data_IF_292212673124
#
_entry.id   IF_292212673124
#
_cell.length_a   1.000
_cell.length_b   1.000
_cell.length_c   1.000
_cell.angle_alpha   90.00
_cell.angle_beta   90.00
_cell.angle_gamma   90.00
#
_symmetry.space_group_name_H-M   'P 1'
#
loop_
_entity.id
_entity.type
_entity.pdbx_description
1 polymer ?
#
# COMPACT_ATOMS: atom_id res chain seq x y z
N UNK A 1 3.80 9.38 -35.05
CA UNK A 1 4.41 9.95 -34.13
C UNK A 1 3.80 10.47 -32.91
N UNK A 2 3.82 9.72 -31.77
CA UNK A 2 2.90 10.08 -30.69
C UNK A 2 3.36 10.98 -29.56
N UNK A 3 3.60 12.14 -29.11
CA UNK A 3 4.36 12.96 -28.62
C UNK A 3 4.38 12.74 -27.19
N UNK A 4 5.47 12.65 -26.62
CA UNK A 4 5.53 12.51 -25.28
C UNK A 4 4.44 13.13 -24.36
N UNK A 5 3.63 11.93 -23.95
CA UNK A 5 3.11 12.07 -22.53
C UNK A 5 4.21 12.28 -21.52
N UNK A 6 4.49 13.22 -21.21
CA UNK A 6 5.10 13.08 -19.79
C UNK A 6 4.51 11.75 -18.39
N UNK A 7 3.99 10.87 -18.88
CA UNK A 7 3.79 10.03 -17.24
C UNK A 7 5.21 10.35 -16.62
N UNK A 8 5.10 11.07 -15.89
CA UNK A 8 5.38 10.30 -14.55
C UNK A 8 5.54 9.23 -14.10
N UNK A 9 6.23 8.73 -14.25
CA UNK A 9 6.76 7.06 -13.69
C UNK A 9 6.08 6.67 -12.05
N UNK A 10 4.60 6.59 -11.93
CA UNK A 10 4.01 5.96 -10.85
C UNK A 10 5.19 5.62 -9.97
N UNK A 11 5.18 5.42 -9.31
CA UNK A 11 6.50 4.29 -8.16
C UNK A 11 6.30 3.85 -8.12
N UNK A 12 6.20 2.60 -9.16
CA UNK A 12 6.71 1.25 -8.98
C UNK A 12 6.67 0.44 -7.73
N UNK A 13 5.88 -0.62 -7.52
CA UNK A 13 6.11 -1.39 -6.39
C UNK A 13 7.37 -1.47 -6.40
N UNK A 14 8.34 -1.53 -5.31
CA UNK A 14 9.65 -1.63 -4.96
C UNK A 14 9.24 -3.04 -5.28
N UNK A 15 10.96 -3.85 -5.39
CA UNK A 15 10.90 -5.11 -5.46
C UNK A 15 11.48 -5.83 -4.73
N UNK A 16 11.25 -6.48 -3.66
CA UNK A 16 11.22 -6.38 -1.86
C UNK A 16 12.84 -6.73 -2.19
N UNK A 17 13.49 -6.39 -1.31
CA UNK A 17 15.03 -6.52 -1.10
C UNK A 17 15.84 -6.62 -2.10
N UNK A 18 15.93 -6.27 -3.09
CA UNK A 18 16.25 -6.77 -4.66
C UNK A 18 17.58 -5.28 -5.13
N UNK A 19 18.63 -5.71 -5.33
CA UNK A 19 19.51 -4.70 -5.81
C UNK A 19 19.93 -5.43 -7.37
N UNK A 20 19.73 -4.33 -8.05
CA UNK A 20 20.12 -4.34 -9.75
C UNK A 20 21.84 -3.88 -9.45
N UNK A 21 22.69 -4.39 -10.81
CA UNK A 21 23.70 -4.66 -11.11
C UNK A 21 23.40 -4.31 -12.29
N UNK A 22 23.57 -2.92 -13.15
CA UNK A 22 23.61 -2.35 -14.34
C UNK A 22 24.86 -2.63 -14.53
N UNK A 23 25.33 -2.95 -15.86
CA UNK A 23 26.38 -2.86 -16.81
C UNK A 23 26.04 -1.36 -17.36
N UNK A 24 27.51 -1.17 -17.19
CA UNK A 24 27.42 0.54 -17.63
C UNK A 24 28.95 0.62 -18.93
N UNK A 25 29.72 0.03 -18.99
CA UNK A 25 30.56 0.21 -19.93
C UNK A 25 29.91 -0.36 -21.68
N UNK A 26 30.25 1.02 -22.32
CA UNK A 26 29.89 0.24 -23.58
C UNK A 26 30.84 -0.57 -24.56
N UNK A 27 32.42 -0.33 -24.17
CA UNK A 27 33.11 -1.03 -24.71
C UNK A 27 33.50 -2.30 -24.54
N UNK A 28 32.85 -3.06 -23.26
CA UNK A 28 33.50 -4.30 -22.94
C UNK A 28 31.96 -4.91 -23.10
N UNK A 29 32.27 -6.29 -23.23
CA UNK A 29 30.79 -6.74 -23.13
C UNK A 29 30.15 -7.02 -21.24
N UNK A 30 29.52 -7.15 -21.03
CA UNK A 30 28.99 -7.49 -19.49
C UNK A 30 29.36 -9.10 -19.54
N UNK A 31 29.21 -9.19 -18.31
CA UNK A 31 29.47 -10.85 -17.57
C UNK A 31 28.47 -11.64 -17.52
N UNK A 32 28.52 -12.97 -18.29
CA UNK A 32 27.78 -13.43 -18.19
C UNK A 32 27.00 -14.19 -16.64
N UNK A 33 25.78 -14.64 -16.85
CA UNK A 33 25.36 -15.15 -15.18
C UNK A 33 26.07 -15.63 -14.13
N UNK A 34 26.82 -16.88 -14.68
CA UNK A 34 28.00 -17.70 -14.24
C UNK A 34 29.04 -16.83 -13.83
N UNK A 35 30.00 -15.97 -14.75
CA UNK A 35 31.27 -15.34 -13.78
C UNK A 35 30.45 -14.07 -13.43
N UNK A 36 29.28 -13.58 -13.43
CA UNK A 36 28.67 -12.56 -12.90
C UNK A 36 28.52 -12.91 -11.16
N UNK A 37 28.12 -14.49 -10.58
CA UNK A 37 27.79 -15.04 -9.72
C UNK A 37 28.85 -15.40 -8.91
N UNK A 38 29.76 -16.13 -10.03
CA UNK A 38 31.46 -16.59 -9.20
C UNK A 38 32.05 -15.41 -8.78
N UNK A 39 32.40 -14.32 -9.95
CA UNK A 39 33.34 -13.01 -9.80
C UNK A 39 33.00 -12.20 -8.59
N UNK A 40 31.44 -11.54 -8.96
CA UNK A 40 30.62 -10.73 -8.25
C UNK A 40 30.34 -10.46 -6.69
N UNK A 41 29.21 -11.64 -7.12
CA UNK A 41 28.55 -11.67 -5.82
C UNK A 41 29.38 -12.81 -5.06
N UNK A 42 30.17 -14.16 -5.44
CA UNK A 42 30.96 -15.19 -4.04
C UNK A 42 32.03 -14.30 -4.00
N UNK A 43 32.39 -13.85 -4.95
CA UNK A 43 34.02 -13.34 -5.27
C UNK A 43 34.19 -11.79 -4.41
N UNK A 44 33.80 -11.22 -5.18
CA UNK A 44 33.97 -9.50 -4.37
C UNK A 44 32.99 -9.27 -3.17
N UNK A 45 31.54 -9.63 -3.16
CA UNK A 45 30.72 -9.30 -1.99
C UNK A 45 30.96 -10.32 -1.11
N UNK A 46 31.25 -11.53 -1.17
CA UNK A 46 31.57 -12.48 -0.21
C UNK A 46 30.21 -13.26 -0.11
N UNK A 47 28.92 -13.33 -0.86
CA UNK A 47 27.73 -13.91 -0.45
C UNK A 47 28.13 -15.50 -0.54
N UNK A 48 27.10 -16.22 -0.22
CA UNK A 48 26.96 -17.69 -0.26
C UNK A 48 26.08 -17.67 -1.04
N UNK A 49 25.39 -18.89 -1.70
CA UNK A 49 24.16 -19.29 -2.01
C UNK A 49 22.88 -19.18 -1.19
N UNK A 50 23.35 -19.78 -0.28
CA UNK A 50 22.16 -19.22 0.73
C UNK A 50 21.46 -17.83 1.06
N UNK A 51 22.46 -17.04 0.74
CA UNK A 51 22.57 -15.21 1.14
C UNK A 51 21.42 -14.96 -0.04
N UNK A 52 21.65 -15.97 -0.89
CA UNK A 52 20.60 -15.20 -2.70
C UNK A 52 19.33 -15.56 -2.77
N UNK A 53 17.96 -15.31 -2.54
CA UNK A 53 17.11 -15.97 -2.98
C UNK A 53 16.44 -15.84 -4.35
N UNK A 54 17.41 -15.30 -5.31
CA UNK A 54 16.82 -15.21 -6.92
C UNK A 54 17.82 -14.48 -7.05
N UNK A 55 18.67 -14.54 -8.66
CA UNK A 55 19.12 -14.16 -9.46
C UNK A 55 18.74 -14.14 -10.93
N UNK A 56 18.00 -12.80 -11.49
CA UNK A 56 17.37 -12.64 -12.71
C UNK A 56 18.17 -11.78 -13.49
N UNK A 57 18.42 -12.61 -14.61
CA UNK A 57 18.98 -11.61 -15.78
C UNK A 57 18.06 -10.44 -16.31
N UNK A 58 17.88 -9.44 -16.56
CA UNK A 58 17.48 -8.33 -17.29
C UNK A 58 18.34 -7.80 -18.51
N UNK A 59 17.92 -8.93 -19.43
CA UNK A 59 18.75 -8.54 -21.07
C UNK A 59 19.13 -7.16 -21.86
N UNK A 60 17.33 -6.51 -21.39
CA UNK A 60 16.91 -5.01 -21.95
C UNK A 60 17.94 -4.02 -21.57
N UNK A 61 18.30 -4.55 -19.79
CA UNK A 61 18.63 -3.12 -19.13
C UNK A 61 20.23 -3.39 -19.22
N UNK A 62 21.15 -4.53 -19.85
CA UNK A 62 22.21 -5.20 -19.79
C UNK A 62 22.21 -5.05 -17.83
N UNK A 63 21.30 -5.92 -17.35
CA UNK A 63 21.48 -5.78 -16.09
C UNK A 63 21.01 -7.27 -15.09
N UNK A 64 21.68 -7.27 -13.77
CA UNK A 64 21.12 -8.33 -13.18
C UNK A 64 20.42 -8.04 -11.85
N UNK A 65 19.22 -8.34 -11.50
CA UNK A 65 18.80 -8.32 -10.42
C UNK A 65 18.51 -9.33 -9.26
N UNK A 66 19.16 -9.05 -8.41
CA UNK A 66 19.67 -10.08 -7.23
C UNK A 66 18.55 -9.73 -5.82
N UNK A 67 17.65 -10.68 -5.73
CA UNK A 67 17.10 -10.62 -4.47
C UNK A 67 17.23 -11.32 -3.34
N UNK A 68 17.14 -10.96 -1.84
CA UNK A 68 17.41 -11.19 -0.75
C UNK A 68 16.47 -11.56 0.05
N UNK A 69 16.79 -13.12 0.96
CA UNK A 69 15.96 -13.11 2.17
C UNK A 69 15.09 -12.30 2.77
N UNK A 70 16.45 -11.49 3.38
CA UNK A 70 16.23 -10.35 4.72
C UNK A 70 16.37 -9.12 3.94
N UNK A 71 15.99 -7.92 4.69
CA UNK A 71 15.82 -6.91 4.57
C UNK A 71 17.57 -6.63 4.74
N UNK A 72 17.97 -6.72 5.97
CA UNK A 72 19.57 -6.57 6.88
C UNK A 72 20.86 -7.35 5.57
N UNK A 73 19.89 -8.08 5.30
CA UNK A 73 20.85 -8.65 4.10
C UNK A 73 21.68 -7.51 3.04
N UNK A 74 19.75 -6.99 2.45
CA UNK A 74 20.15 -6.40 0.99
C UNK A 74 20.99 -5.23 1.59
N UNK A 75 20.62 -4.31 3.07
CA UNK A 75 21.56 -3.20 3.74
C UNK A 75 22.74 -3.71 3.88
N UNK A 76 23.20 -4.72 3.73
CA UNK A 76 24.51 -5.05 4.00
C UNK A 76 25.45 -5.52 2.57
N UNK A 77 24.71 -5.46 1.72
CA UNK A 77 25.25 -5.76 0.68
C UNK A 77 25.28 -4.38 -0.14
N UNK A 78 24.39 -3.68 -0.22
CA UNK A 78 24.31 -2.09 -0.36
C UNK A 78 25.32 -1.41 0.07
N UNK A 79 25.71 -1.43 1.40
CA UNK A 79 26.72 -1.02 2.31
C UNK A 79 28.26 -1.69 1.56
N UNK A 80 28.31 -2.68 1.30
CA UNK A 80 29.33 -3.34 1.16
C UNK A 80 29.94 -2.94 -0.61
N UNK A 81 28.59 -2.78 -1.16
CA UNK A 81 28.37 -2.23 -2.68
C UNK A 81 29.29 -1.10 -3.16
N UNK A 82 28.83 -0.19 -1.87
CA UNK A 82 29.25 1.19 -2.05
C UNK A 82 30.95 1.19 -1.54
N UNK A 83 30.95 0.30 -0.60
CA UNK A 83 32.84 0.49 -0.18
C UNK A 83 33.57 0.16 -1.40
N UNK A 84 33.06 -0.82 -2.23
CA UNK A 84 34.46 -2.02 -3.08
C UNK A 84 33.62 -1.12 -4.66
N UNK A 85 32.77 -0.18 -4.61
CA UNK A 85 32.69 0.58 -5.44
C UNK A 85 33.09 0.85 -6.88
N UNK A 86 34.93 1.30 -6.27
CA UNK A 86 35.93 1.37 -7.27
C UNK A 86 36.43 0.18 -7.71
N UNK A 87 36.87 -0.35 -6.65
CA UNK A 87 37.36 -1.93 -7.29
C UNK A 87 36.52 -2.29 -8.52
N UNK A 88 37.80 -3.43 -9.17
CA UNK A 88 37.54 -4.06 -10.31
C UNK A 88 36.55 -5.83 -10.11
N UNK A 89 35.69 -6.05 -10.71
CA UNK A 89 35.00 -5.95 -11.57
C UNK A 89 33.88 -4.55 -11.39
N UNK A 90 33.58 -4.77 -9.84
CA UNK A 90 32.24 -3.83 -9.24
C UNK A 90 32.63 -1.96 -9.83
N UNK A 91 33.76 -1.59 -10.35
CA UNK A 91 33.20 -0.30 -11.14
C UNK A 91 33.10 -0.47 -12.40
N UNK A 92 32.47 -1.72 -13.14
CA UNK A 92 31.61 -1.86 -14.20
C UNK A 92 30.53 -1.94 -13.94
N UNK A 93 29.99 -1.76 -12.98
CA UNK A 93 28.12 -2.27 -12.66
C UNK A 93 27.77 -0.47 -11.88
N UNK A 94 26.35 -0.08 -12.31
CA UNK A 94 25.95 0.87 -11.30
C UNK A 94 24.85 -0.37 -10.73
N UNK A 95 24.70 -0.06 -9.38
CA UNK A 95 24.57 -0.41 -8.21
C UNK A 95 23.41 0.25 -7.96
N UNK A 96 22.18 -0.44 -7.95
CA UNK A 96 21.02 0.32 -7.24
C UNK A 96 20.20 -0.21 -6.64
N UNK A 97 19.59 0.38 -5.39
CA UNK A 97 18.22 -0.63 -4.97
C UNK A 97 17.09 -0.10 -5.83
N UNK A 98 16.11 -1.70 -6.04
CA UNK A 98 15.22 -1.59 -6.26
C UNK A 98 14.17 -1.84 -5.56
N UNK A 99 14.28 -2.11 -3.95
CA UNK A 99 13.67 -1.75 -2.88
C UNK A 99 13.35 -0.33 -2.64
N UNK A 100 11.85 -0.41 -2.41
CA UNK A 100 11.74 0.69 -1.39
C UNK A 100 11.33 0.21 -0.20
N UNK A 101 11.88 -0.06 0.52
CA UNK A 101 12.11 -0.64 1.31
C UNK A 101 10.78 0.37 2.50
N UNK A 102 10.57 1.84 2.18
CA UNK A 102 9.91 2.79 2.48
C UNK A 102 8.46 3.38 2.12
N UNK A 103 8.16 2.52 0.66
CA UNK A 103 7.14 2.27 -0.07
C UNK A 103 6.42 1.41 0.75
N UNK A 104 5.09 1.96 0.71
CA UNK A 104 3.47 1.09 1.31
C UNK A 104 2.80 1.64 0.26
N UNK A 105 1.72 0.38 -0.02
CA UNK A 105 0.38 0.85 0.01
C UNK A 105 -0.42 0.77 1.30
N UNK A 106 -0.84 1.58 1.78
CA UNK A 106 -2.15 1.91 3.16
C UNK A 106 -3.15 1.64 2.85
N UNK A 107 -3.66 0.43 2.92
CA UNK A 107 -5.27 0.61 3.66
C UNK A 107 -5.62 1.28 4.98
N UNK A 108 -6.13 2.09 4.56
CA UNK A 108 -7.14 2.75 5.46
C UNK A 108 -8.99 2.43 5.48
N UNK A 109 -9.25 1.72 6.67
CA UNK A 109 -10.49 1.36 7.17
C UNK A 109 -11.22 2.43 7.83
N UNK A 110 -12.01 3.00 7.48
CA UNK A 110 -12.87 3.72 8.20
C UNK A 110 -14.11 4.30 8.03
N UNK A 111 -15.10 4.76 8.57
CA UNK A 111 -16.31 5.16 8.03
C UNK A 111 -16.02 6.70 7.32
N UNK A 112 -16.17 6.69 5.82
CA UNK A 112 -16.48 7.79 5.18
C UNK A 112 -17.58 7.93 4.24
N UNK A 113 -18.65 8.43 4.44
CA UNK A 113 -20.52 8.30 3.77
C UNK A 113 -20.09 9.18 2.43
N UNK A 114 -19.11 9.93 2.53
CA UNK A 114 -18.64 11.33 1.27
C UNK A 114 -17.84 10.39 0.04
N UNK A 115 -17.29 9.47 0.42
CA UNK A 115 -16.62 8.79 -0.24
C UNK A 115 -16.72 7.25 -1.23
N UNK A 116 -17.18 7.74 -2.21
CA UNK A 116 -18.14 6.01 -3.07
C UNK A 116 -17.34 5.95 -3.93
N UNK A 117 -17.39 4.20 -4.25
CA UNK A 117 -16.45 4.07 -5.24
C UNK A 117 -17.28 3.86 -6.63
N UNK A 118 -16.87 3.10 -7.53
CA UNK A 118 -17.51 3.82 -9.28
C UNK A 118 -18.72 3.74 -9.80
N UNK A 119 -19.37 2.48 -8.33
CA UNK A 119 -20.87 2.11 -8.55
C UNK A 119 -21.56 2.87 -7.54
N UNK A 120 -21.08 4.11 -6.68
CA UNK A 120 -22.01 4.74 -5.96
C UNK A 120 -21.90 3.66 -4.31
N UNK A 121 -21.11 2.70 -4.31
CA UNK A 121 -21.00 2.22 -2.85
C UNK A 121 -19.67 2.34 -1.97
N UNK A 122 -19.86 2.90 -0.98
CA UNK A 122 -18.70 2.88 0.34
C UNK A 122 -18.67 1.46 0.51
N UNK A 123 -17.09 0.89 0.10
CA UNK A 123 -16.78 -0.39 0.30
C UNK A 123 -15.84 -0.72 1.94
N UNK A 124 -15.80 0.68 2.28
CA UNK A 124 -15.11 0.57 3.91
C UNK A 124 -13.45 1.02 3.97
N UNK A 125 -13.05 0.71 2.81
CA UNK A 125 -11.70 0.65 2.52
C UNK A 125 -11.10 2.03 1.75
N UNK A 126 -10.02 2.05 1.61
CA UNK A 126 -9.47 3.02 0.88
C UNK A 126 -7.55 2.68 0.91
N UNK A 127 -7.41 2.38 -0.16
CA UNK A 127 -6.04 2.38 -0.30
C UNK A 127 -4.96 3.65 -1.08
N UNK A 128 -3.96 4.24 -0.26
CA UNK A 128 -3.07 5.01 -0.50
C UNK A 128 -1.51 4.86 -0.92
N UNK A 129 -0.93 4.99 -1.81
CA UNK A 129 0.23 4.99 -1.91
C UNK A 129 1.38 5.74 -0.73
N UNK A 130 2.21 5.32 0.32
CA UNK A 130 2.68 5.84 1.22
C UNK A 130 4.23 6.20 0.87
N UNK A 131 4.90 7.16 1.23
CA UNK A 131 6.64 6.88 1.57
C UNK A 131 6.49 6.76 2.78
N UNK A 132 7.25 5.92 3.72
CA UNK A 132 7.49 5.88 5.56
C UNK A 132 8.54 7.13 5.26
N UNK A 133 8.56 8.26 6.14
CA UNK A 133 10.05 8.85 6.66
C UNK A 133 10.57 7.71 7.60
N UNK A 134 12.00 8.12 6.95
CA UNK A 134 13.16 7.61 7.73
C UNK A 134 13.51 8.17 9.41
N UNK A 135 13.39 6.80 10.41
CA UNK A 135 13.09 6.91 12.00
C UNK A 135 14.52 6.53 12.57
N UNK A 136 15.41 6.87 12.72
CA UNK A 136 16.88 5.78 13.40
C UNK A 136 16.29 5.10 14.65
N UNK A 137 14.97 5.36 15.51
CA UNK A 137 14.90 4.68 16.78
C UNK A 137 13.08 4.22 16.61
N UNK A 138 12.66 4.15 15.14
CA UNK A 138 11.78 3.24 14.42
C UNK A 138 12.24 2.15 13.84
N UNK A 139 11.13 1.55 14.54
CA UNK A 139 11.42 0.08 14.15
C UNK A 139 11.29 -0.46 12.53
N UNK A 140 12.46 -1.18 12.25
CA UNK A 140 12.75 -0.92 11.15
C UNK A 140 13.40 0.28 10.45
N UNK A 141 13.90 1.70 11.10
CA UNK A 141 14.20 2.16 10.08
C UNK A 141 13.36 3.43 10.15
N UNK A 142 12.17 3.60 10.56
CA UNK A 142 10.82 3.94 9.71
C UNK A 142 10.02 4.54 10.76
N UNK A 143 9.42 5.88 10.46
CA UNK A 143 8.46 6.19 11.01
C UNK A 143 6.99 5.77 11.02
N UNK A 144 6.88 4.58 11.44
CA UNK A 144 5.17 3.70 11.09
C UNK A 144 4.22 4.76 11.43
N UNK A 145 3.38 4.92 10.58
CA UNK A 145 1.88 5.56 11.15
C UNK A 145 1.18 4.39 12.14
N UNK A 146 0.23 4.83 12.32
CA UNK A 146 -0.37 4.84 13.70
C UNK A 146 -1.68 3.39 13.06
N UNK A 147 -1.46 2.14 13.50
CA UNK A 147 -2.29 0.98 13.04
C UNK A 147 -3.77 1.02 13.65
N UNK A 148 -3.91 2.04 14.51
CA UNK A 148 -5.48 2.38 14.85
C UNK A 148 -5.16 3.95 15.04
N UNK A 149 -5.94 5.03 14.68
CA UNK A 149 -6.46 6.45 14.86
C UNK A 149 -7.70 6.66 15.27
N UNK A 150 -7.87 8.32 15.72
CA UNK A 150 -9.12 8.75 15.78
C UNK A 150 -9.32 9.87 14.85
N UNK A 151 -9.79 10.32 14.26
CA UNK A 151 -10.52 11.63 13.29
C UNK A 151 -11.85 12.21 14.06
N UNK A 152 -11.96 12.86 14.89
CA UNK A 152 -13.48 13.12 15.69
C UNK A 152 -13.29 12.00 16.30
N UNK A 153 -14.90 12.03 15.84
CA UNK A 153 -15.55 10.43 16.70
C UNK A 153 -15.42 9.45 15.91
N UNK A 154 -15.03 9.57 14.73
CA UNK A 154 -14.86 8.47 14.06
C UNK A 154 -13.61 7.58 14.37
N UNK A 155 -12.86 6.27 14.31
CA UNK A 155 -12.11 5.51 14.11
C UNK A 155 -12.14 4.36 13.37
N UNK A 156 -10.12 4.82 12.70
CA UNK A 156 -10.09 4.17 11.47
C UNK A 156 -8.65 2.97 11.83
N UNK A 157 -8.67 1.99 11.21
CA UNK A 157 -7.76 0.93 11.45
C UNK A 157 -6.86 1.51 9.82
N UNK A 158 -5.16 1.58 9.76
CA UNK A 158 -4.24 1.03 9.14
C UNK A 158 -4.00 -0.02 8.85
N UNK A 159 -3.99 -0.60 7.88
CA UNK A 159 -3.10 -1.58 7.41
C UNK A 159 -1.71 -1.24 6.40
N UNK A 160 -0.79 -2.34 6.25
CA UNK A 160 0.26 -2.73 4.66
C UNK A 160 1.04 -3.80 5.39
N UNK A 161 1.83 -4.50 4.15
CA UNK A 161 2.33 -5.21 3.75
C UNK A 161 3.87 -4.64 5.12
N UNK A 162 3.95 -5.97 6.15
CA UNK A 162 5.08 -5.87 7.02
C UNK A 162 5.11 -4.93 8.06
N UNK A 163 4.04 -4.40 8.15
CA UNK A 163 3.27 -3.96 9.57
C UNK A 163 4.02 -4.36 10.93
N UNK A 164 4.69 -3.40 11.63
CA UNK A 164 5.27 -4.54 12.66
C UNK A 164 3.95 -4.16 13.83
N UNK A 165 4.05 -5.19 14.93
CA UNK A 165 3.09 -5.70 15.72
C UNK A 165 2.68 -4.62 16.29
N UNK A 166 1.29 -4.33 16.36
CA UNK A 166 0.87 -2.89 16.60
C UNK A 166 -0.18 -3.16 18.72
N UNK A 167 0.29 -2.89 19.62
CA UNK A 167 -0.43 -2.67 20.45
C UNK A 167 -1.74 -1.64 20.74
N UNK A 168 -3.02 -2.40 20.42
CA UNK A 168 -3.66 -0.95 20.74
C UNK A 168 -4.42 -0.94 22.35
N UNK A 169 -3.40 -1.53 23.14
CA UNK A 169 -3.38 -1.01 24.82
C UNK A 169 -2.61 0.45 24.82
N UNK A 170 -1.51 0.36 24.13
CA UNK A 170 -0.44 1.92 24.58
C UNK A 170 -0.47 2.40 23.28
N UNK A 171 -1.14 1.82 22.45
CA UNK A 171 -0.86 2.66 21.23
C UNK A 171 0.30 2.98 20.24
N UNK A 172 1.01 2.05 20.57
CA UNK A 172 2.53 1.69 20.21
C UNK A 172 2.92 0.57 19.40
N UNK A 173 3.96 0.02 18.18
CA UNK A 173 4.52 -0.57 17.90
C UNK A 173 5.49 -1.51 18.37
N UNK A 174 5.26 -2.76 18.39
CA UNK A 174 6.61 -3.68 19.00
C UNK A 174 6.12 -4.71 19.26
N UNK A 175 5.13 -4.69 19.96
CA UNK A 175 4.32 -5.47 20.77
C UNK A 175 2.79 -6.11 20.50
N UNK A 176 2.46 -7.24 20.91
CA UNK A 176 0.93 -7.14 20.73
C UNK A 176 -0.23 -7.01 22.07
N UNK A 177 -1.08 -6.86 22.22
CA UNK A 177 -2.23 -6.50 23.32
C UNK A 177 -1.29 -7.72 24.32
N UNK A 178 -1.54 -8.54 24.50
CA UNK A 178 -1.07 -9.69 25.29
C UNK A 178 0.16 -9.82 25.92
N UNK A 179 1.22 -9.21 24.96
CA UNK A 179 2.66 -8.94 25.57
C UNK A 179 2.60 -6.99 26.11
N UNK A 180 2.02 -6.68 26.59
CA UNK A 180 1.86 -5.19 26.88
C UNK A 180 1.67 -4.63 28.18
N UNK A 181 3.00 -4.91 28.88
CA UNK A 181 3.15 -4.44 30.27
C UNK A 181 2.52 -3.09 30.83
N UNK A 182 2.33 -2.08 29.87
CA UNK A 182 1.67 -0.80 30.20
C UNK A 182 0.37 -1.00 30.19
N UNK A 183 -0.03 -0.44 31.79
CA UNK A 183 -1.34 0.17 32.27
C UNK A 183 -1.63 1.72 32.07
N UNK A 184 -1.44 2.39 30.77
CA UNK A 184 -1.67 3.46 30.54
C UNK A 184 -3.07 4.14 30.19
N UNK A 185 -3.42 5.13 30.98
CA UNK A 185 -4.70 6.09 30.19
C UNK A 185 -4.14 6.14 28.35
N UNK A 186 -5.33 6.03 27.76
CA UNK A 186 -4.93 6.87 26.68
C UNK A 186 -5.32 8.14 25.86
N UNK A 187 -5.88 8.96 27.43
CA UNK A 187 -6.58 10.09 26.81
C UNK A 187 -4.83 11.30 27.08
N UNK A 188 -4.93 10.68 28.59
CA UNK A 188 -3.90 11.93 29.14
C UNK A 188 -2.07 10.85 29.11
N UNK A 189 -1.96 9.90 28.69
CA UNK A 189 -0.79 8.69 28.91
C UNK A 189 -0.43 8.40 30.06
N UNK A 190 -1.02 9.23 31.44
CA UNK A 190 -0.77 8.70 32.61
C UNK A 190 -0.76 7.16 32.87
N UNK A 191 0.16 6.61 33.68
CA UNK A 191 0.21 5.03 34.06
C UNK A 191 -0.88 5.18 35.45
N UNK A 192 -1.32 5.98 35.96
CA UNK A 192 -2.11 6.13 37.38
C UNK A 192 -3.66 5.92 37.42
N UNK A 193 -3.95 6.14 36.05
CA UNK A 193 -5.86 5.94 35.84
C UNK A 193 -6.07 5.16 34.68
N UNK A 194 -7.20 4.90 34.51
CA UNK A 194 -7.61 4.28 32.79
C UNK A 194 -8.20 5.81 32.22
N UNK A 195 -8.56 5.51 30.54
CA UNK A 195 -9.28 6.20 30.31
C UNK A 195 -10.56 6.62 30.36
N UNK A 196 -11.42 6.25 31.55
CA UNK A 196 -12.45 6.16 31.88
C UNK A 196 -12.69 7.23 33.27
N UNK A 197 -12.05 7.37 33.83
CA UNK A 197 -11.14 7.93 35.08
C UNK A 197 -10.18 8.96 34.65
N UNK A 198 -10.38 9.79 33.24
CA UNK A 198 -9.30 10.86 33.03
C UNK A 198 -10.45 11.59 32.87
N UNK A 199 -9.45 13.21 33.93
CA UNK A 199 -10.12 14.31 34.03
C UNK A 199 -9.50 15.33 33.13
N UNK A 200 -8.41 14.99 32.59
CA UNK A 200 -7.99 15.52 31.16
C UNK A 200 -8.58 16.12 30.27
N UNK A 201 -8.87 17.49 29.52
CA UNK A 201 -9.53 17.91 28.81
C UNK A 201 -9.09 17.55 27.05
N UNK A 202 -9.80 16.58 26.38
CA UNK A 202 -9.63 16.24 25.08
C UNK A 202 -8.26 17.55 24.18
N UNK A 203 -7.47 16.99 23.52
CA UNK A 203 -6.69 17.96 22.72
C UNK A 203 -6.58 17.82 21.88
N UNK A 204 -6.81 19.10 20.56
CA UNK A 204 -6.92 19.35 19.48
C UNK A 204 -5.73 18.13 18.57
N UNK A 205 -6.48 16.90 18.10
CA UNK A 205 -5.12 16.05 17.00
C UNK A 205 -4.71 16.64 16.24
N UNK A 206 -4.60 17.73 15.70
CA UNK A 206 -3.72 18.73 14.44
C UNK A 206 -2.72 18.94 15.21
N UNK A 207 -2.94 20.69 16.03
CA UNK A 207 -2.35 21.41 16.85
C UNK A 207 -2.05 21.24 18.13
N UNK A 208 -2.37 20.10 19.06
CA UNK A 208 -2.00 19.61 19.81
C UNK A 208 -2.78 20.97 20.84
N UNK A 209 -3.44 21.67 20.80
CA UNK A 209 -4.01 22.76 21.65
C UNK A 209 -5.10 22.29 22.18
N UNK A 210 -5.37 22.54 23.70
CA UNK A 210 -6.33 21.80 24.41
C UNK A 210 -7.53 22.96 24.17
N UNK A 211 -7.76 24.28 23.98
CA UNK A 211 -8.43 24.96 24.00
C UNK A 211 -9.53 24.88 22.81
N UNK A 212 -9.42 23.94 21.98
CA UNK A 212 -10.39 23.53 20.62
C UNK A 212 -10.33 22.15 20.87
N UNK A 213 -11.30 21.60 19.97
CA UNK A 213 -11.26 20.38 19.02
C UNK A 213 -10.78 20.16 17.62
N UNK A 214 -10.61 19.51 16.77
CA UNK A 214 -9.90 19.86 15.40
C UNK A 214 -11.06 20.23 14.95
N UNK A 215 -12.10 19.70 14.65
CA UNK A 215 -13.33 20.37 13.86
C UNK A 215 -13.31 21.43 14.09
N UNK A 216 -12.70 22.54 14.92
CA UNK A 216 -12.36 24.12 15.12
C UNK A 216 -10.94 24.42 15.14
N UNK A 217 -10.06 23.36 14.42
CA UNK A 217 -8.76 24.12 14.41
C UNK A 217 -8.06 24.85 13.24
N UNK A 218 -7.76 25.94 13.60
CA UNK A 218 -7.73 27.18 12.62
C UNK A 218 -6.85 26.97 11.57
N UNK A 219 -5.66 25.98 12.00
CA UNK A 219 -4.39 25.64 11.44
C UNK A 219 -4.95 24.39 10.60
N UNK A 220 -6.08 23.74 10.42
CA UNK A 220 -6.50 22.75 9.59
C UNK A 220 -6.57 23.48 8.44
N UNK A 221 -5.18 22.60 7.35
CA UNK A 221 -5.19 22.98 5.99
C UNK A 221 -6.74 22.38 5.52
N UNK A 222 -6.97 22.97 4.10
CA UNK A 222 -7.80 23.07 3.19
C UNK A 222 -8.16 21.70 2.79
N UNK A 223 -9.02 20.88 3.27
CA UNK A 223 -9.31 19.32 2.41
C UNK A 223 -9.12 19.72 1.14
N UNK A 224 -8.91 18.48 0.18
CA UNK A 224 -8.59 18.49 -1.26
C UNK A 224 -10.31 18.60 -1.40
N UNK A 225 -11.18 18.67 -1.34
CA UNK A 225 -12.59 19.27 -1.25
C UNK A 225 -12.90 20.81 -1.38
N UNK A 226 -12.18 21.65 -0.36
CA UNK A 226 -12.06 23.08 -0.41
C UNK A 226 -11.09 23.68 -1.47
N UNK A 227 -10.21 22.65 -2.60
CA UNK A 227 -9.25 22.74 -3.84
C UNK A 227 -10.20 22.46 -4.78
N UNK A 228 -11.00 21.89 -4.89
CA UNK A 228 -12.28 21.47 -5.77
C UNK A 228 -12.98 22.21 -6.27
N UNK A 229 -13.81 22.57 -5.43
CA UNK A 229 -14.91 24.08 -5.73
C UNK A 229 -16.04 23.16 -5.99
N UNK A 230 -17.42 23.83 -5.05
CA UNK A 230 -18.76 23.09 -5.37
C UNK A 230 -19.54 23.43 -4.20
N UNK A 231 -20.24 24.21 -3.62
CA UNK A 231 -21.33 24.21 -2.55
C UNK A 231 -22.52 23.85 -2.71
N UNK A 232 -23.05 23.20 -2.02
CA UNK A 232 -24.38 22.78 -1.68
C UNK A 232 -25.82 23.52 -2.07
N UNK A 233 -25.78 22.91 -3.54
CA UNK A 233 -26.81 23.60 -4.56
C UNK A 233 -27.31 22.12 -5.01
N UNK A 234 -26.54 21.20 -5.07
CA UNK A 234 -27.55 20.07 -5.78
C UNK A 234 -27.78 18.58 -5.37
N UNK A 235 -28.20 18.74 -3.79
CA UNK A 235 -28.72 17.66 -3.75
C UNK A 235 -30.66 17.13 -3.96
N UNK A 236 -30.90 18.22 -4.65
CA UNK A 236 -32.59 17.92 -4.62
C UNK A 236 -32.70 17.32 -6.09
N UNK A 237 -32.12 17.39 -7.28
CA UNK A 237 -32.06 17.12 -8.80
C UNK A 237 -31.59 15.84 -8.44
N UNK A 238 -30.44 15.25 -7.84
CA UNK A 238 -30.15 14.25 -7.92
C UNK A 238 -31.10 12.88 -7.74
N UNK A 239 -31.64 13.04 -6.70
CA UNK A 239 -32.39 12.02 -5.96
C UNK A 239 -33.89 11.75 -7.18
N UNK A 240 -34.19 12.47 -8.16
CA UNK A 240 -35.59 12.40 -9.46
C UNK A 240 -34.96 11.60 -10.18
N UNK A 241 -33.18 11.88 -10.89
CA UNK A 241 -32.59 11.16 -11.70
C UNK A 241 -32.41 9.61 -11.44
N UNK A 242 -32.05 9.37 -10.12
CA UNK A 242 -31.40 8.11 -9.65
C UNK A 242 -32.37 7.02 -9.48
N UNK A 243 -33.81 7.35 -9.23
CA UNK A 243 -35.12 6.96 -8.82
C UNK A 243 -35.86 6.16 -10.37
N UNK A 244 -35.38 7.18 -11.22
CA UNK A 244 -35.86 6.99 -12.71
C UNK A 244 -34.91 6.18 -13.64
N UNK A 245 -33.14 6.34 -13.00
CA UNK A 245 -32.23 5.34 -13.68
C UNK A 245 -32.73 3.87 -13.07
N UNK A 246 -33.08 3.63 -11.33
CA UNK A 246 -33.06 2.72 -11.04
C UNK A 246 -34.08 1.59 -11.51
N UNK A 247 -35.15 2.30 -11.75
CA UNK A 247 -36.77 1.86 -12.28
C UNK A 247 -37.04 1.06 -13.72
N UNK A 248 -35.60 1.97 -14.14
CA UNK A 248 -35.52 1.86 -15.57
C UNK A 248 -34.35 0.17 -15.84
N UNK A 249 -33.28 0.13 -15.23
CA UNK A 249 -32.75 -0.58 -14.93
C UNK A 249 -33.35 -2.24 -14.08
N UNK A 250 -34.41 -1.80 -13.34
CA UNK A 250 -34.74 -3.05 -12.43
C UNK A 250 -35.93 -3.46 -13.54
N UNK A 251 -36.58 -2.62 -14.46
CA UNK A 251 -37.26 -3.14 -15.71
C UNK A 251 -36.73 -4.28 -16.63
N UNK A 252 -35.40 -3.59 -17.00
CA UNK A 252 -34.51 -4.90 -18.09
C UNK A 252 -33.75 -6.04 -17.27
N UNK A 253 -33.59 -5.55 -15.74
CA UNK A 253 -33.14 -6.96 -15.08
C UNK A 253 -34.29 -7.72 -15.29
N UNK A 254 -35.46 -7.43 -14.89
CA UNK A 254 -36.20 -8.24 -14.82
C UNK A 254 -37.34 -8.96 -16.64
N UNK A 255 -36.57 -8.22 -17.29
CA UNK A 255 -36.90 -8.56 -18.79
C UNK A 255 -35.90 -9.67 -19.37
N UNK A 256 -34.50 -9.47 -18.54
CA UNK A 256 -33.29 -10.94 -19.23
C UNK A 256 -33.97 -11.87 -18.73
N UNK A 257 -33.66 -11.67 -17.33
CA UNK A 257 -34.53 -12.71 -16.09
C UNK A 257 -35.74 -13.59 -17.00
N UNK A 258 -36.61 -13.43 -17.54
CA UNK A 258 -37.29 -13.95 -18.26
C UNK A 258 -36.93 -14.31 -19.25
N UNK A 259 -36.30 -13.84 -20.62
CA UNK A 259 -35.67 -14.04 -21.63
C UNK A 259 -35.06 -15.35 -21.00
N UNK A 260 -33.71 -15.49 -20.28
CA UNK A 260 -33.43 -16.52 -19.94
C UNK A 260 -34.03 -17.44 -19.09
N UNK A 261 -34.89 -17.40 -18.69
CA UNK A 261 -36.01 -18.58 -18.16
C UNK A 261 -36.45 -19.34 -19.20
N UNK A 262 -37.14 -18.30 -20.56
CA UNK A 262 -37.98 -19.26 -21.64
C UNK A 262 -36.52 -19.89 -22.74
N UNK A 263 -35.26 -19.06 -22.45
CA UNK A 263 -34.27 -20.47 -23.07
C UNK A 263 -34.03 -21.37 -22.23
N UNK A 264 -34.01 -21.65 -21.07
CA UNK A 264 -33.86 -22.65 -20.15
C UNK A 264 -35.08 -23.79 -20.43
N UNK A 265 -36.15 -23.19 -20.49
CA UNK A 265 -37.79 -24.18 -20.92
C UNK A 265 -37.43 -24.97 -22.19
N UNK A 266 -37.16 -23.91 -23.28
CA UNK A 266 -36.71 -24.66 -24.60
C UNK A 266 -35.62 -25.59 -24.73
N UNK A 267 -35.14 -25.07 -24.21
CA UNK A 267 -33.48 -26.50 -23.80
C UNK A 267 -33.51 -27.28 -23.15
N UNK A 268 -35.08 -27.44 -22.32
CA UNK A 268 -35.08 -28.38 -21.20
C UNK A 268 -36.74 -29.74 -22.69
N UNK A 269 -36.96 -28.63 -23.04
CA UNK A 269 -38.05 -29.10 -24.11
C UNK A 269 -37.27 -29.82 -25.25
N UNK A 270 -36.25 -29.24 -25.78
CA UNK A 270 -35.50 -30.29 -27.23
C UNK A 270 -35.21 -31.14 -26.48
N UNK A 271 -34.71 -31.30 -25.33
CA UNK A 271 -33.56 -32.56 -24.44
C UNK A 271 -34.96 -33.33 -24.20
N UNK A 272 -36.19 -33.33 -24.13
CA UNK A 272 -37.66 -34.09 -23.99
C UNK A 272 -38.00 -35.13 -24.72
N UNK A 273 -37.61 -34.23 -26.50
CA UNK A 273 -38.69 -35.02 -27.49
C UNK A 273 -37.21 -36.00 -28.06
N UNK A 274 -35.76 -35.91 -27.54
CA UNK A 274 -35.02 -36.92 -28.21
C UNK A 274 -34.59 -38.30 -27.68
N UNK A 275 -35.94 -39.05 -27.68
CA UNK A 275 -36.30 -41.19 -27.39
C UNK A 275 -37.83 -41.28 -28.12
N UNK A 276 -37.27 -41.58 -29.44
CA UNK A 276 -38.73 -42.56 -29.44
C UNK A 276 -38.41 -43.65 -31.04
N UNK A 277 -37.28 -44.09 -31.29
CA UNK A 277 -37.59 -46.18 -31.61
C UNK A 277 -38.01 -45.59 -33.22
N UNK A 278 -37.23 -46.86 -33.98
CA UNK A 278 -37.16 -47.93 -33.50
C UNK A 278 -35.47 -48.39 -33.19
#
# INVERSE_FOLDING_TARGET
MAKNANFRAIPRIGIRNTVRFAWKEKDMEPFGRETFGRTLLMGVLKLAVKDVMCLQANPLEGAYDVVFHTEGKHDEVMKKAREVVKARPMCHYKVTSLAKNNFRVITVNMYNPHVKDSLGFWNGRRSFQALLREDPKGLGGYLHPPALFSLGPDRGTLFYARQPPFCKRCMAYGHNYASCGAKKCRLCGSGAHEARDCDESKKCHGCGSSAHLWRECTARHKSYAAAAGGGAGQERGMEEEEEEEFKTQAQGQRQYQRRWRRSREQQREERGTGRGLP
#
